data_IF_110963171814
#
_entry.id   IF_110963171814
#
_cell.length_a   1.000
_cell.length_b   1.000
_cell.length_c   1.000
_cell.angle_alpha   90.00
_cell.angle_beta   90.00
_cell.angle_gamma   90.00
#
_symmetry.space_group_name_H-M   'P 1'
#
loop_
_entity.id
_entity.type
_entity.pdbx_description
1 polymer ?
#
# COMPACT_ATOMS: atom_id res chain seq x y z
N UNK A 1 1.72 -14.20 17.47
CA UNK A 1 1.53 -14.06 16.01
C UNK A 1 3.39 -13.42 16.02
N UNK A 2 4.13 -13.95 15.14
CA UNK A 2 5.45 -12.96 14.86
C UNK A 2 4.94 -11.71 14.87
N UNK A 3 6.30 -11.25 15.52
CA UNK A 3 6.45 -9.17 15.98
C UNK A 3 6.89 -8.68 14.47
N UNK A 4 6.52 -7.41 14.21
CA UNK A 4 6.97 -7.16 13.33
C UNK A 4 8.62 -6.98 12.89
N UNK A 5 9.68 -7.35 12.14
CA UNK A 5 10.66 -6.67 12.16
C UNK A 5 10.93 -5.84 11.09
N UNK A 6 11.20 -4.80 11.78
CA UNK A 6 11.40 -3.42 10.60
C UNK A 6 12.34 -3.48 9.90
N UNK A 7 13.55 -4.05 9.66
CA UNK A 7 14.37 -4.02 8.97
C UNK A 7 13.82 -4.85 7.64
N UNK A 8 12.84 -5.57 7.98
CA UNK A 8 11.97 -6.65 6.65
C UNK A 8 10.84 -5.69 6.31
N UNK A 9 10.51 -4.40 7.21
CA UNK A 9 9.73 -3.93 6.55
C UNK A 9 10.23 -2.92 5.22
N UNK A 10 11.75 -2.08 5.81
CA UNK A 10 12.75 -1.31 5.04
C UNK A 10 13.07 -2.32 3.64
N UNK A 11 13.01 -3.65 3.90
CA UNK A 11 13.87 -4.52 2.59
C UNK A 11 12.44 -5.04 1.79
N UNK A 12 11.02 -4.77 2.32
CA UNK A 12 9.84 -5.19 1.46
C UNK A 12 9.91 -5.23 -0.04
N UNK A 13 9.52 -6.12 -0.59
CA UNK A 13 10.25 -6.61 -2.34
C UNK A 13 8.91 -5.10 -2.82
N UNK A 14 9.22 -4.38 -3.58
CA UNK A 14 7.87 -3.62 -4.37
C UNK A 14 7.05 -5.07 -5.25
N UNK A 15 7.37 -5.78 -5.64
CA UNK A 15 6.27 -6.62 -6.33
C UNK A 15 5.28 -7.35 -4.95
N UNK A 16 5.53 -7.79 -3.94
CA UNK A 16 4.82 -8.43 -2.99
C UNK A 16 4.14 -7.09 -2.35
N UNK A 17 4.14 -6.02 -2.03
CA UNK A 17 3.83 -4.79 -1.59
C UNK A 17 2.43 -4.12 -2.53
N UNK A 18 2.91 -4.45 -3.86
CA UNK A 18 1.92 -3.88 -5.14
C UNK A 18 0.72 -5.34 -5.21
N UNK A 19 1.16 -5.74 -5.36
CA UNK A 19 0.41 -7.36 -5.04
C UNK A 19 -0.72 -7.25 -3.95
N UNK A 20 -0.19 -6.96 -2.15
CA UNK A 20 -0.84 -6.72 -1.45
C UNK A 20 -1.71 -5.36 -1.59
N UNK A 21 -1.01 -4.07 -2.45
CA UNK A 21 -1.84 -2.81 -2.34
C UNK A 21 -3.40 -3.50 -3.44
N UNK A 22 -2.84 -3.83 -4.55
CA UNK A 22 -3.51 -4.64 -5.27
C UNK A 22 -5.16 -5.23 -4.62
N UNK A 23 -4.99 -5.85 -4.18
CA UNK A 23 -6.22 -6.86 -2.96
C UNK A 23 -6.90 -5.82 -2.60
N UNK A 24 -6.00 -5.13 -1.73
CA UNK A 24 -6.78 -4.03 -0.77
C UNK A 24 -8.03 -3.28 -2.27
N UNK A 25 -7.34 -2.34 -2.97
CA UNK A 25 -7.58 -1.92 -3.93
C UNK A 25 -9.27 -2.72 -4.66
N UNK A 26 -9.03 -3.87 -5.06
CA UNK A 26 -10.01 -4.52 -5.63
C UNK A 26 -11.14 -4.95 -4.68
N UNK A 27 -10.55 -5.00 -3.19
CA UNK A 27 -11.60 -5.20 -2.50
C UNK A 27 -12.61 -3.72 -2.31
N UNK A 28 -12.03 -2.32 -2.25
CA UNK A 28 -12.61 -1.33 -2.23
C UNK A 28 -13.75 -0.73 -3.56
N UNK A 29 -13.26 -1.24 -4.35
CA UNK A 29 -13.92 -0.58 -5.67
C UNK A 29 -14.95 -0.67 -5.64
N UNK A 30 -16.20 -1.51 -5.31
CA UNK A 30 -17.16 -1.41 -5.14
C UNK A 30 -17.97 -0.15 -4.22
N UNK A 31 -17.00 0.13 -3.65
CA UNK A 31 -17.65 1.07 -2.45
C UNK A 31 -17.69 2.88 -3.40
N UNK A 32 -18.29 3.63 -2.77
CA UNK A 32 -18.55 5.56 -3.21
C UNK A 32 -16.82 5.83 -2.63
N UNK A 33 -15.86 6.53 -3.96
CA UNK A 33 -14.83 6.85 -3.60
C UNK A 33 -14.58 7.63 -2.23
N UNK A 34 -15.17 8.14 -1.51
CA UNK A 34 -15.19 8.92 -0.35
C UNK A 34 -15.26 7.60 1.04
N UNK A 35 -15.88 6.85 0.61
CA UNK A 35 -15.82 5.07 1.49
C UNK A 35 -14.57 4.62 1.02
N UNK A 36 -14.02 4.30 -0.08
CA UNK A 36 -12.88 4.23 -0.49
C UNK A 36 -11.81 4.10 0.27
N UNK A 37 -11.45 5.43 0.21
CA UNK A 37 -10.36 6.02 0.80
C UNK A 37 -10.80 6.09 2.29
N UNK A 38 -11.51 6.76 2.90
CA UNK A 38 -11.70 6.51 4.29
C UNK A 38 -11.65 4.98 4.87
N UNK A 39 -12.20 3.90 4.15
CA UNK A 39 -12.06 2.88 4.68
C UNK A 39 -10.38 1.95 4.57
N UNK A 40 -9.31 2.17 3.40
CA UNK A 40 -8.40 2.12 3.11
C UNK A 40 -7.56 2.80 4.43
N UNK A 41 -7.98 4.46 5.11
CA UNK A 41 -6.88 4.68 5.85
C UNK A 41 -7.83 4.19 7.28
N UNK A 42 -8.69 3.86 7.46
CA UNK A 42 -9.06 2.58 9.14
C UNK A 42 -8.48 1.85 8.55
N UNK A 43 -8.07 1.17 7.69
CA UNK A 43 -7.26 -0.34 7.85
C UNK A 43 -5.88 -0.07 8.20
N UNK A 44 -5.68 1.27 6.77
CA UNK A 44 -3.94 1.71 7.52
C UNK A 44 -3.68 1.87 9.10
N UNK A 45 -4.47 2.31 9.55
CA UNK A 45 -4.26 2.75 10.92
C UNK A 45 -4.58 2.12 11.93
N UNK A 46 -5.66 1.38 11.97
CA UNK A 46 -5.70 0.05 12.78
C UNK A 46 -4.46 -1.02 13.02
N UNK A 47 -4.05 -1.24 11.38
CA UNK A 47 -2.82 -2.02 11.30
C UNK A 47 -1.37 -1.74 11.97
N UNK A 48 -1.47 -0.66 11.34
CA UNK A 48 -0.21 0.54 12.34
C UNK A 48 -0.28 0.13 14.03
N UNK A 49 -1.08 0.82 14.30
CA UNK A 49 -1.61 0.47 15.71
C UNK A 49 -1.20 -0.63 16.27
N UNK A 50 -1.88 -1.65 15.54
CA UNK A 50 -1.61 -3.48 16.00
C UNK A 50 -0.06 -3.86 15.69
N UNK A 51 0.74 -3.38 15.01
CA UNK A 51 1.68 -3.54 14.86
C UNK A 51 3.12 -2.85 15.70
N UNK A 52 2.38 -2.36 16.03
CA UNK A 52 3.22 -1.21 17.14
C UNK A 52 4.03 -0.22 16.01
N UNK A 53 3.92 0.60 15.02
CA UNK A 53 4.35 0.87 13.75
C UNK A 53 4.02 2.48 13.96
N UNK A 54 4.70 3.43 13.76
CA UNK A 54 3.88 4.70 13.63
C UNK A 54 3.79 5.18 12.41
N UNK A 55 2.41 5.63 12.26
CA UNK A 55 2.15 5.74 11.12
C UNK A 55 2.92 6.49 9.75
N UNK A 56 3.38 7.41 10.42
CA UNK A 56 4.26 8.34 9.57
C UNK A 56 5.54 7.56 9.13
N UNK A 57 5.93 6.50 10.00
CA UNK A 57 7.05 6.02 9.56
C UNK A 57 6.89 4.55 8.75
N UNK A 58 5.56 4.16 8.56
CA UNK A 58 5.23 3.24 7.66
C UNK A 58 5.00 4.07 6.19
N UNK A 59 3.80 5.56 6.51
CA UNK A 59 4.07 5.67 5.04
C UNK A 59 5.14 6.48 4.43
N UNK A 60 6.69 7.09 5.36
CA UNK A 60 7.72 7.27 4.29
C UNK A 60 8.44 6.29 3.90
N UNK A 61 8.38 4.95 4.80
CA UNK A 61 8.88 3.56 3.92
C UNK A 61 8.07 3.25 2.62
N UNK A 62 6.78 3.70 2.67
CA UNK A 62 6.04 2.91 1.24
C UNK A 62 6.11 4.25 0.26
N UNK A 63 6.73 5.45 0.75
CA UNK A 63 6.50 6.53 -0.55
C UNK A 63 7.78 6.50 -0.65
N UNK A 64 8.91 5.89 -0.20
CA UNK A 64 10.79 5.34 -1.05
C UNK A 64 10.55 4.10 -1.58
N UNK A 65 9.27 3.06 -1.41
CA UNK A 65 9.13 1.85 -1.82
C UNK A 65 8.63 2.43 -3.35
N UNK A 66 7.32 2.71 -3.48
CA UNK A 66 6.97 3.57 -4.82
C UNK A 66 7.71 3.89 -5.27
N UNK A 67 8.39 4.40 -4.88
CA UNK A 67 9.26 6.13 -5.67
C UNK A 67 10.77 4.61 -6.02
N UNK A 68 11.40 5.04 -7.44
CA UNK A 68 12.68 4.55 -7.62
C UNK A 68 13.47 5.55 -8.02
N UNK A 69 14.45 5.67 -8.32
CA UNK A 69 15.30 6.45 -8.80
C UNK A 69 15.37 7.92 -9.82
N UNK A 70 14.28 6.55 -10.98
CA UNK A 70 13.89 7.13 -11.99
C UNK A 70 12.32 7.67 -11.87
N UNK A 71 11.70 7.63 -10.67
CA UNK A 71 10.10 8.01 -10.63
C UNK A 71 9.62 6.51 -10.26
N UNK A 72 8.33 6.89 -10.32
CA UNK A 72 7.03 5.22 -9.69
C UNK A 72 8.00 4.43 -9.94
N UNK A 73 8.01 3.20 -9.82
CA UNK A 73 8.51 1.59 -9.76
C UNK A 73 7.40 1.53 -10.78
N UNK A 74 7.55 0.28 -11.79
CA UNK A 74 6.69 -0.32 -12.80
C UNK A 74 6.20 -1.08 -12.01
N UNK A 75 6.12 -1.57 -11.01
CA UNK A 75 5.37 -3.00 -9.92
C UNK A 75 4.13 -1.48 -9.72
N UNK A 76 4.10 -0.80 -9.04
CA UNK A 76 3.15 0.49 -9.02
C UNK A 76 2.31 1.17 -9.58
N UNK A 77 3.21 0.88 -11.00
CA UNK A 77 2.33 1.65 -12.27
C UNK A 77 0.93 0.55 -12.78
N UNK A 78 1.32 -0.42 -12.46
CA UNK A 78 -0.32 -1.71 -12.55
C UNK A 78 -1.44 -0.83 -11.70
N UNK A 79 -1.45 -0.54 -10.45
CA UNK A 79 -2.09 0.56 -9.69
C UNK A 79 -3.23 1.28 -10.29
N UNK A 80 -1.94 2.44 -11.13
CA UNK A 80 -2.25 3.56 -11.63
C UNK A 80 -3.44 3.40 -12.74
N UNK A 81 -2.95 1.88 -13.13
CA UNK A 81 -3.46 1.86 -14.77
C UNK A 81 -4.48 1.14 -14.58
N UNK A 82 -5.17 0.30 -13.56
CA UNK A 82 -6.03 -0.10 -12.91
C UNK A 82 -7.22 1.21 -12.27
N UNK A 83 -6.44 2.19 -11.80
CA UNK A 83 -7.61 3.12 -11.29
C UNK A 83 -8.54 4.15 -12.06
N UNK A 84 -7.60 3.70 -14.03
CA UNK A 84 -8.01 4.56 -14.75
C UNK A 84 -8.45 3.75 -15.54
N UNK A 85 -9.53 2.17 -15.19
CA UNK A 85 -9.41 1.25 -16.43
C UNK A 85 -8.88 1.25 -17.40
N UNK A 86 -8.10 1.39 -17.83
CA UNK A 86 -6.68 0.83 -18.58
C UNK A 86 -6.37 -0.86 -18.22
N UNK A 87 -7.04 -1.37 -16.78
CA UNK A 87 -6.08 -2.85 -17.19
C UNK A 87 -7.89 -3.24 -16.21
N UNK A 88 -8.70 -4.53 -17.32
CA UNK A 88 -9.52 -4.53 -17.38
C UNK A 88 -9.68 -6.06 -16.40
#
# INVERSE_FOLDING_TARGET
MPRLNRDVLNTATPRDVAMASMTVLDRLQDFRPEIQIMGAATVFLTLADHLGIPAQEAFTVTKNLINGDDGKRAEFRGIDAYMKGELK
#
